data_IF_121083703780
#
_entry.id   IF_121083703780
#
_cell.length_a   1.000
_cell.length_b   1.000
_cell.length_c   1.000
_cell.angle_alpha   90.00
_cell.angle_beta   90.00
_cell.angle_gamma   90.00
#
_symmetry.space_group_name_H-M   'P 1'
#
loop_
_entity.id
_entity.type
_entity.pdbx_description
1 polymer ?
#
# COMPACT_ATOMS: atom_id res chain seq x y z
N UNK A 1 -7.20 10.25 0.57
CA UNK A 1 -7.40 11.37 0.05
C UNK A 1 -6.75 11.33 -1.39
N UNK A 2 -7.21 11.72 -2.43
CA UNK A 2 -6.46 11.56 -3.65
C UNK A 2 -4.88 12.46 -3.55
N UNK A 3 -4.63 13.32 -3.10
CA UNK A 3 -3.58 13.97 -2.89
C UNK A 3 -3.09 15.24 -3.38
N UNK A 4 -3.85 15.60 -4.77
CA UNK A 4 -3.33 16.36 -5.41
C UNK A 4 -4.09 17.97 -5.19
N UNK A 5 -5.29 17.59 -4.51
CA UNK A 5 -6.07 18.57 -4.18
C UNK A 5 -6.86 18.88 -3.09
N UNK A 6 -6.29 19.41 -2.01
CA UNK A 6 -6.73 19.55 -0.39
C UNK A 6 -6.59 21.04 0.24
N UNK A 7 -7.16 21.65 0.83
CA UNK A 7 -6.69 22.19 1.48
C UNK A 7 -6.93 22.06 3.26
N UNK A 8 -5.65 22.74 3.56
CA UNK A 8 -4.95 22.36 4.93
C UNK A 8 -4.92 23.43 5.86
N UNK A 9 -5.15 23.69 7.04
CA UNK A 9 -4.24 24.76 7.97
C UNK A 9 -2.66 24.44 8.25
N UNK A 10 -2.41 25.88 7.98
CA UNK A 10 -0.92 25.82 7.94
C UNK A 10 -0.57 24.91 8.83
N UNK A 11 -0.42 25.99 10.05
CA UNK A 11 0.03 25.23 11.40
C UNK A 11 -0.59 23.56 11.81
N UNK A 12 -1.66 23.46 11.28
CA UNK A 12 -1.80 21.66 11.45
C UNK A 12 -1.03 20.69 10.54
N UNK A 13 -1.02 21.34 9.39
CA UNK A 13 -0.12 20.48 8.42
C UNK A 13 1.28 20.49 8.27
N UNK A 14 2.13 21.83 9.42
CA UNK A 14 3.70 21.14 9.87
C UNK A 14 3.44 20.14 10.89
N UNK A 15 2.18 20.71 11.96
CA UNK A 15 2.50 20.06 13.28
C UNK A 15 2.57 18.76 12.91
N UNK A 16 1.41 18.34 11.86
CA UNK A 16 1.22 16.55 11.45
C UNK A 16 2.58 16.48 10.81
N UNK A 17 3.71 17.02 10.68
CA UNK A 17 5.37 16.62 10.22
C UNK A 17 5.13 16.32 8.45
N UNK A 18 4.02 17.56 7.69
CA UNK A 18 4.53 17.78 6.31
C UNK A 18 4.60 16.60 5.51
N UNK A 19 5.22 16.51 4.50
CA UNK A 19 5.31 15.45 3.72
C UNK A 19 6.35 14.76 4.13
N UNK A 20 7.03 13.33 3.94
CA UNK A 20 8.14 12.58 4.11
C UNK A 20 8.97 13.23 2.80
N UNK A 21 10.10 14.08 3.42
CA UNK A 21 10.78 14.78 2.72
C UNK A 21 11.55 14.07 1.72
N UNK A 22 11.80 12.65 1.91
CA UNK A 22 12.73 11.31 1.70
C UNK A 22 12.09 10.75 0.37
N UNK A 23 10.86 11.15 0.52
CA UNK A 23 9.60 10.49 -0.74
C UNK A 23 10.12 11.39 -1.93
N UNK A 24 10.03 10.86 -3.09
CA UNK A 24 10.68 11.61 -4.26
C UNK A 24 9.67 11.22 -5.22
N UNK A 25 10.27 12.11 -6.61
CA UNK A 25 9.12 12.39 -7.33
C UNK A 25 7.47 12.36 -7.74
N UNK A 26 6.82 11.65 -7.17
CA UNK A 26 5.97 10.75 -7.62
C UNK A 26 4.87 9.57 -6.61
N UNK A 27 4.47 9.68 -6.29
CA UNK A 27 3.59 8.38 -5.56
C UNK A 27 3.59 7.88 -4.15
N UNK A 28 2.26 7.83 -3.51
CA UNK A 28 2.28 7.30 -2.25
C UNK A 28 2.06 8.46 -1.17
N UNK A 29 2.60 9.48 -1.04
CA UNK A 29 2.57 10.84 -0.13
C UNK A 29 1.47 11.16 0.26
N UNK A 30 0.13 10.73 -1.08
CA UNK A 30 -1.37 10.88 -0.33
C UNK A 30 -2.14 9.82 0.33
N UNK A 31 -1.40 8.68 0.56
CA UNK A 31 -1.59 7.39 1.32
C UNK A 31 -1.07 7.78 2.32
N UNK A 32 0.33 7.89 2.85
CA UNK A 32 1.30 8.35 3.57
C UNK A 32 0.36 9.35 4.80
N UNK A 33 0.06 10.58 3.94
CA UNK A 33 -0.67 11.72 5.00
C UNK A 33 -1.94 11.32 5.27
N UNK A 34 -2.76 10.31 4.23
CA UNK A 34 -4.07 10.13 4.70
C UNK A 34 -4.16 9.35 5.95
N UNK A 35 -2.98 8.02 6.00
CA UNK A 35 -3.01 7.32 7.00
C UNK A 35 -2.59 8.31 8.38
N UNK A 36 -1.69 9.00 8.34
CA UNK A 36 -0.94 9.54 9.07
C UNK A 36 -1.96 10.65 10.02
N UNK A 37 -2.85 11.38 9.23
CA UNK A 37 -4.02 12.34 9.51
C UNK A 37 -5.21 11.98 10.41
N UNK A 38 -5.83 10.36 9.79
CA UNK A 38 -6.48 9.61 10.43
C UNK A 38 -5.96 9.17 11.73
N UNK A 39 -5.20 8.51 11.68
CA UNK A 39 -4.17 7.73 13.05
C UNK A 39 -3.35 8.86 13.84
N UNK A 40 -3.84 9.49 13.87
CA UNK A 40 -2.83 11.15 14.51
C UNK A 40 -4.07 11.58 15.16
N UNK A 41 -5.56 11.29 14.67
CA UNK A 41 -6.01 12.33 15.49
C UNK A 41 -6.76 13.75 14.55
N UNK A 42 -6.45 13.67 13.57
CA UNK A 42 -7.38 14.45 12.30
C UNK A 42 -8.10 13.59 11.43
N UNK A 43 -8.64 14.21 10.35
CA UNK A 43 -10.02 14.05 9.21
C UNK A 43 -9.69 14.46 7.88
N UNK A 44 -10.39 13.68 7.33
CA UNK A 44 -10.20 13.93 5.54
C UNK A 44 -11.50 14.15 5.17
N UNK A 45 -12.05 15.28 4.83
CA UNK A 45 -13.43 15.55 4.37
C UNK A 45 -13.18 15.76 2.77
N UNK A 46 -14.41 15.50 2.40
CA UNK A 46 -15.07 15.38 0.88
C UNK A 46 -16.05 16.71 1.29
N UNK A 47 -15.84 17.37 0.40
CA UNK A 47 -16.46 19.01 0.56
C UNK A 47 -17.60 19.05 -0.76
N UNK A 48 -18.45 18.15 -0.82
CA UNK A 48 -19.71 18.08 -1.98
C UNK A 48 -20.02 19.40 -2.98
N UNK A 49 -19.66 20.84 -2.43
CA UNK A 49 -19.67 22.24 -2.56
C UNK A 49 -18.56 22.54 -2.93
N UNK A 50 -17.56 21.93 -3.09
CA UNK A 50 -16.22 22.72 -3.40
C UNK A 50 -16.04 21.75 -4.62
N UNK A 51 -15.82 22.41 -6.09
CA UNK A 51 -15.50 21.53 -7.24
C UNK A 51 -14.39 22.09 -7.47
N UNK A 52 -13.40 20.86 -8.27
CA UNK A 52 -12.61 21.61 -9.05
C UNK A 52 -12.09 20.44 -9.96
N UNK A 53 -12.01 21.24 -11.56
CA UNK A 53 -11.74 20.17 -12.24
C UNK A 53 -10.16 19.66 -12.33
N UNK A 54 -9.90 18.51 -12.97
CA UNK A 54 -8.51 17.80 -13.14
C UNK A 54 -8.78 17.12 -14.32
N UNK A 55 -7.23 17.37 -14.72
CA UNK A 55 -7.48 16.72 -16.20
C UNK A 55 -6.88 15.33 -16.04
N UNK A 56 -7.56 14.20 -15.65
CA UNK A 56 -6.39 12.71 -15.77
C UNK A 56 -5.85 12.53 -16.81
N UNK A 57 -4.16 11.66 -16.63
CA UNK A 57 -3.73 11.89 -17.81
C UNK A 57 -3.57 10.21 -17.34
N UNK A 58 -3.39 9.72 -18.60
CA UNK A 58 -3.09 8.03 -18.64
C UNK A 58 -1.58 7.86 -18.41
N UNK A 59 -0.81 8.81 -17.97
CA UNK A 59 0.44 8.28 -17.53
C UNK A 59 1.25 9.50 -17.38
N UNK A 60 2.82 9.55 -16.36
CA UNK A 60 3.28 10.45 -16.63
C UNK A 60 4.11 11.19 -17.84
N UNK A 61 4.34 12.06 -17.74
CA UNK A 61 4.75 13.34 -18.93
C UNK A 61 6.26 13.65 -18.48
N UNK A 62 6.89 13.25 -17.27
CA UNK A 62 8.44 13.67 -17.05
C UNK A 62 8.85 12.32 -16.32
N UNK A 63 9.61 12.20 -16.02
CA UNK A 63 10.95 11.17 -15.78
C UNK A 63 10.81 11.35 -14.77
N UNK A 64 10.28 9.81 -14.61
CA UNK A 64 9.67 9.47 -12.93
C UNK A 64 11.18 8.35 -12.31
N UNK A 65 12.35 8.63 -12.87
CA UNK A 65 13.59 8.21 -12.16
C UNK A 65 14.25 9.40 -11.16
N UNK A 66 13.87 8.40 -10.02
CA UNK A 66 14.60 9.38 -8.15
C UNK A 66 15.96 9.40 -8.43
N UNK A 67 16.46 10.07 -7.01
CA UNK A 67 17.64 9.72 -6.35
C UNK A 67 18.27 8.35 -6.65
N UNK A 68 19.59 8.45 -7.18
CA UNK A 68 20.61 7.26 -7.06
C UNK A 68 19.84 6.35 -8.12
N UNK A 69 19.10 7.05 -8.99
CA UNK A 69 18.85 6.07 -10.23
C UNK A 69 17.60 5.40 -9.98
N UNK A 70 17.02 5.63 -9.20
CA UNK A 70 15.89 4.98 -8.41
C UNK A 70 14.74 4.92 -9.60
N UNK A 71 14.37 3.92 -10.30
CA UNK A 71 13.33 3.75 -11.39
C UNK A 71 11.71 3.29 -10.55
N UNK A 72 11.64 2.80 -9.47
CA UNK A 72 10.33 2.70 -8.99
C UNK A 72 10.85 3.33 -7.97
N UNK A 73 10.23 4.87 -8.28
CA UNK A 73 10.41 5.48 -7.06
C UNK A 73 8.76 5.69 -6.32
N UNK A 74 7.41 5.30 -7.51
CA UNK A 74 6.12 4.85 -6.30
C UNK A 74 6.23 3.87 -5.50
N UNK A 75 7.12 2.48 -5.65
CA UNK A 75 7.59 1.74 -5.29
C UNK A 75 8.30 2.01 -4.01
N UNK A 76 9.23 2.48 -3.75
CA UNK A 76 10.27 2.83 -2.35
C UNK A 76 9.62 4.05 -2.17
N UNK A 77 8.60 4.86 -2.14
CA UNK A 77 7.54 5.70 -1.76
C UNK A 77 6.66 5.22 -0.57
N UNK A 78 5.93 4.12 -1.60
CA UNK A 78 4.92 2.94 -0.86
C UNK A 78 5.52 2.02 0.06
N UNK A 79 6.67 1.79 0.07
CA UNK A 79 7.76 1.18 1.20
C UNK A 79 7.61 1.60 2.13
N UNK A 80 8.04 3.22 2.12
CA UNK A 80 8.50 3.96 3.49
C UNK A 80 7.26 4.00 4.19
N UNK A 81 6.02 4.57 3.63
CA UNK A 81 4.42 4.58 4.27
C UNK A 81 4.32 3.12 4.60
N UNK A 82 4.43 2.41 4.08
CA UNK A 82 4.08 0.86 4.60
C UNK A 82 5.12 0.63 6.29
N UNK A 83 6.58 1.06 5.93
CA UNK A 83 7.04 0.52 7.09
C UNK A 83 6.96 1.18 8.34
N UNK A 84 6.47 2.69 8.25
CA UNK A 84 6.18 3.52 9.21
C UNK A 84 4.46 3.42 9.55
N UNK A 85 3.59 3.40 8.54
CA UNK A 85 1.93 3.29 9.31
C UNK A 85 1.49 2.32 9.13
N UNK A 86 1.56 1.17 8.47
CA UNK A 86 0.29 -0.47 8.19
C UNK A 86 0.98 -1.07 9.19
N UNK A 87 2.04 -1.12 10.39
CA UNK A 87 2.32 -1.94 11.33
C UNK A 87 2.64 -3.55 10.50
N UNK A 88 2.02 -4.45 11.10
CA UNK A 88 1.81 -6.01 10.43
C UNK A 88 1.51 -5.88 9.24
N UNK A 89 0.16 -5.06 9.25
CA UNK A 89 -0.53 -5.62 7.59
C UNK A 89 0.11 -4.68 6.68
N UNK A 90 1.33 -4.31 6.55
CA UNK A 90 2.30 -4.49 5.85
C UNK A 90 2.60 -5.58 4.78
N UNK A 91 2.77 -6.67 5.71
CA UNK A 91 2.58 -8.34 4.85
C UNK A 91 1.36 -7.99 3.69
N UNK A 92 0.60 -7.94 3.50
CA UNK A 92 -0.42 -7.99 2.67
C UNK A 92 0.59 -6.67 1.44
N UNK A 93 0.73 -6.21 1.86
CA UNK A 93 1.13 -4.91 0.60
C UNK A 93 2.73 -5.75 -0.30
N UNK A 94 3.60 -6.75 0.94
CA UNK A 94 4.66 -7.31 0.49
C UNK A 94 4.29 -8.67 -0.37
N UNK A 95 3.20 -8.73 -0.44
CA UNK A 95 2.31 -10.09 -1.06
C UNK A 95 2.34 -9.57 -2.68
N UNK A 96 1.84 -8.02 -2.94
CA UNK A 96 1.44 -7.63 -4.01
C UNK A 96 2.93 -6.37 -4.44
N UNK A 97 4.29 -6.29 -3.48
CA UNK A 97 5.20 -5.71 -4.32
C UNK A 97 6.00 -6.77 -3.57
N UNK A 98 6.14 -8.06 -3.90
CA UNK A 98 7.38 -8.75 -3.16
C UNK A 98 8.79 -8.60 -3.84
N UNK A 99 8.83 -7.67 -5.48
CA UNK A 99 10.23 -6.82 -5.23
C UNK A 99 10.72 -5.79 -4.56
N UNK A 100 10.26 -5.38 -3.27
CA UNK A 100 10.53 -4.82 -2.57
C UNK A 100 11.05 -5.02 -1.17
N UNK A 101 10.59 -6.59 -0.73
CA UNK A 101 11.21 -7.03 -0.03
C UNK A 101 11.44 -8.37 0.37
N UNK A 102 12.75 -8.76 1.04
CA UNK A 102 13.20 -9.79 0.51
C UNK A 102 12.35 -11.36 1.23
N UNK A 103 11.90 -12.35 0.36
CA UNK A 103 11.24 -13.42 0.76
C UNK A 103 11.48 -14.70 0.23
N UNK A 104 13.10 -15.13 1.07
CA UNK A 104 13.54 -16.24 1.02
C UNK A 104 14.67 -16.09 0.11
N UNK A 105 15.78 -16.38 -0.21
CA UNK A 105 17.10 -17.34 -0.59
C UNK A 105 17.17 -17.14 -2.41
N UNK A 106 16.21 -16.38 -2.84
CA UNK A 106 16.30 -16.46 -4.43
C UNK A 106 16.12 -15.17 -5.70
N UNK A 107 16.11 -14.01 -4.73
CA UNK A 107 15.63 -12.56 -5.15
C UNK A 107 16.81 -11.80 -4.79
N UNK A 108 17.71 -10.89 -5.55
CA UNK A 108 18.64 -9.74 -4.67
C UNK A 108 17.78 -8.32 -4.22
N UNK A 109 18.14 -7.83 -3.14
CA UNK A 109 17.99 -6.95 -2.49
C UNK A 109 16.81 -6.74 -1.71
N UNK A 110 16.43 -6.35 -0.17
CA UNK A 110 15.78 -5.60 0.34
C UNK A 110 15.85 -4.29 -0.31
N UNK A 111 14.80 -3.96 -0.82
CA UNK A 111 15.18 -1.97 -1.71
C UNK A 111 15.55 -1.46 -0.57
N UNK A 112 16.37 -0.34 -0.09
CA UNK A 112 16.92 0.58 0.70
C UNK A 112 16.25 1.44 0.35
N UNK A 113 15.54 1.93 1.27
CA UNK A 113 14.40 3.29 1.09
C UNK A 113 14.46 4.38 1.86
N UNK A 114 16.00 4.20 2.60
CA UNK A 114 17.23 4.96 3.67
C UNK A 114 16.11 5.36 5.34
N UNK A 115 16.31 6.16 5.54
CA UNK A 115 15.83 6.61 6.73
C UNK A 115 14.58 6.71 7.40
N UNK A 116 13.92 5.75 8.08
CA UNK A 116 12.80 6.30 8.65
C UNK A 116 12.55 6.87 10.02
N UNK A 117 14.04 7.18 10.80
CA UNK A 117 13.85 7.28 11.92
C UNK A 117 12.68 8.53 12.19
N UNK A 118 12.68 9.58 12.06
CA UNK A 118 12.49 10.89 11.93
C UNK A 118 10.77 10.80 11.83
N UNK A 119 10.38 9.81 10.88
CA UNK A 119 8.87 9.55 10.71
C UNK A 119 8.08 8.90 11.70
N UNK A 120 8.98 7.45 12.33
CA UNK A 120 8.59 6.67 12.83
C UNK A 120 8.67 7.38 14.88
N UNK A 121 9.48 8.18 14.81
CA UNK A 121 9.59 9.70 16.34
C UNK A 121 8.72 10.48 15.70
N UNK A 122 8.20 10.71 14.50
CA UNK A 122 7.24 11.83 14.67
C UNK A 122 5.49 11.08 14.80
N UNK A 123 5.89 9.52 14.72
CA UNK A 123 4.28 8.74 14.77
C UNK A 123 4.37 8.73 16.51
N UNK A 124 5.34 8.10 17.12
CA UNK A 124 5.66 8.58 18.93
C UNK A 124 5.03 9.43 19.35
N UNK A 125 6.08 10.96 19.13
CA UNK A 125 5.63 11.93 19.28
C UNK A 125 3.98 12.46 20.03
N UNK A 126 3.49 12.14 18.19
CA UNK A 126 2.06 12.75 18.02
C UNK A 126 0.80 11.44 18.86
N UNK A 127 1.09 10.44 19.56
CA UNK A 127 0.75 9.13 20.15
C UNK A 127 -0.06 8.50 19.36
N UNK A 128 -0.26 8.23 17.45
CA UNK A 128 -0.90 7.92 16.75
C UNK A 128 -1.16 6.61 17.13
N UNK A 129 -2.49 6.30 16.61
CA UNK A 129 -2.87 5.01 16.86
C UNK A 129 -2.39 4.18 15.32
N UNK A 130 -2.87 2.51 16.02
CA UNK A 130 -2.62 1.66 15.53
C UNK A 130 -3.21 1.62 14.03
N UNK A 131 -2.63 0.54 13.06
CA UNK A 131 -3.09 0.59 11.39
C UNK A 131 -4.34 -0.38 11.84
N UNK A 132 -4.21 -1.22 12.29
CA UNK A 132 -5.71 -2.09 13.53
C UNK A 132 -7.02 -0.59 13.54
N UNK A 133 -6.42 0.08 14.65
CA UNK A 133 -7.57 0.94 14.55
C UNK A 133 -8.12 1.84 13.73
N UNK A 134 -6.84 2.22 12.46
CA UNK A 134 -7.63 2.58 11.79
C UNK A 134 -8.71 1.96 10.06
N UNK A 135 -8.06 0.60 10.56
CA UNK A 135 -9.02 -0.11 9.69
C UNK A 135 -10.54 -0.26 10.42
N UNK A 136 -10.34 -0.85 11.57
CA UNK A 136 -11.77 -0.69 12.79
C UNK A 136 -12.61 0.56 12.48
N UNK A 137 -12.09 1.67 12.63
CA UNK A 137 -12.52 2.75 12.73
C UNK A 137 -12.98 3.63 11.43
N UNK A 138 -11.78 3.65 11.08
CA UNK A 138 -11.79 4.71 9.19
C UNK A 138 -12.89 4.10 8.49
N UNK A 139 -12.18 3.12 8.17
CA UNK A 139 -12.60 2.06 6.90
C UNK A 139 -13.07 0.64 7.46
N UNK A 140 -13.87 0.65 8.03
CA UNK A 140 -14.71 -1.17 8.76
C UNK A 140 -14.85 -1.74 8.20
N UNK A 141 -15.33 -1.07 6.55
CA UNK A 141 -15.91 -2.17 5.44
C UNK A 141 -14.91 -2.70 4.05
N UNK A 142 -13.43 -2.45 4.48
CA UNK A 142 -12.33 -2.78 4.07
C UNK A 142 -12.04 -4.32 4.16
N UNK A 143 -12.31 -4.67 3.09
CA UNK A 143 -12.08 -6.57 3.18
C UNK A 143 -10.48 -6.27 3.50
N UNK A 144 -9.73 -7.49 4.03
CA UNK A 144 -8.58 -7.83 4.83
C UNK A 144 -8.45 -9.75 4.31
N UNK A 145 -7.33 -10.13 3.31
CA UNK A 145 -7.55 -10.67 2.65
C UNK A 145 -7.17 -11.78 3.80
N UNK A 146 -6.64 -12.09 4.84
CA UNK A 146 -6.17 -12.99 5.49
C UNK A 146 -6.88 -12.93 6.88
N UNK A 147 -7.88 -12.22 7.39
CA UNK A 147 -8.81 -12.15 8.08
C UNK A 147 -9.92 -12.28 8.13
N UNK A 148 -10.81 -13.40 9.07
CA UNK A 148 -12.17 -13.87 9.07
C UNK A 148 -12.38 -14.70 7.82
N UNK A 149 -11.41 -15.77 7.42
CA UNK A 149 -11.43 -16.78 6.14
C UNK A 149 -11.02 -17.89 6.62
N UNK A 150 -11.47 -18.56 6.28
CA UNK A 150 -11.07 -20.16 6.80
C UNK A 150 -9.76 -20.60 6.11
N UNK A 151 -9.46 -19.91 5.17
CA UNK A 151 -8.12 -20.51 4.13
C UNK A 151 -7.49 -19.14 3.69
N UNK A 152 -6.52 -18.75 4.11
CA UNK A 152 -5.03 -18.04 2.86
C UNK A 152 -3.86 -18.22 3.20
N UNK A 153 -3.38 -18.10 1.74
CA UNK A 153 -2.61 -18.96 0.96
C UNK A 153 -2.66 -19.23 -0.45
N UNK A 154 -1.75 -20.01 -1.02
CA UNK A 154 -1.62 -20.96 -2.48
C UNK A 154 -2.19 -21.77 -2.69
N UNK A 155 -2.89 -22.63 -3.61
CA UNK A 155 -3.25 -23.92 -3.67
C UNK A 155 -2.55 -24.67 -4.75
N UNK A 156 -1.92 -25.38 -4.25
CA UNK A 156 -0.87 -26.39 -5.30
C UNK A 156 -1.05 -27.21 -5.19
N UNK A 157 -0.95 -27.62 -6.83
CA UNK A 157 -1.72 -29.62 -7.26
C UNK A 157 -0.35 -30.11 -7.30
N UNK A 158 -0.87 -31.57 -7.80
CA UNK A 158 -0.29 -32.94 -7.99
C UNK A 158 1.58 -32.59 -8.46
N UNK A 159 1.50 -31.73 -9.78
CA UNK A 159 2.37 -31.61 -10.29
C UNK A 159 3.28 -30.18 -10.06
N UNK A 160 3.23 -30.07 -8.93
CA UNK A 160 3.64 -28.96 -8.30
C UNK A 160 3.80 -27.32 -8.84
N UNK A 161 2.91 -27.24 -9.61
CA UNK A 161 1.67 -26.31 -10.39
C UNK A 161 1.15 -25.87 -9.06
N UNK A 162 0.70 -24.23 -8.79
CA UNK A 162 0.18 -23.39 -8.26
C UNK A 162 -1.03 -23.24 -9.25
N UNK A 163 -2.56 -22.65 -8.55
CA UNK A 163 -3.21 -22.37 -9.24
C UNK A 163 -2.80 -20.75 -9.51
N UNK A 164 -3.33 -19.87 -10.36
CA UNK A 164 -2.80 -18.31 -11.02
C UNK A 164 -3.87 -17.83 -11.97
N UNK A 165 -4.11 -16.20 -11.93
CA UNK A 165 -5.19 -15.38 -12.20
C UNK A 165 -4.12 -15.30 -13.73
N UNK A 166 -2.84 -15.47 -13.75
CA UNK A 166 -2.40 -15.37 -15.42
C UNK A 166 -2.23 -14.02 -15.70
N UNK A 167 -2.12 -13.62 -14.63
CA UNK A 167 -2.15 -11.68 -14.90
C UNK A 167 -3.66 -10.84 -15.98
N UNK A 168 -4.62 -12.15 -15.95
CA UNK A 168 -6.05 -11.86 -16.23
C UNK A 168 -6.63 -10.71 -14.91
N UNK A 169 -7.20 -9.37 -15.76
CA UNK A 169 -7.67 -8.87 -14.83
C UNK A 169 -9.14 -9.07 -13.78
N UNK A 170 -9.03 -9.37 -13.20
CA UNK A 170 -9.57 -9.63 -11.84
C UNK A 170 -10.95 -8.38 -11.68
N UNK A 171 -11.08 -7.45 -12.43
CA UNK A 171 -12.20 -6.14 -12.50
C UNK A 171 -13.28 -7.06 -13.21
N UNK A 172 -13.31 -8.27 -13.94
CA UNK A 172 -14.38 -9.08 -14.47
C UNK A 172 -14.60 -10.12 -13.28
N UNK A 173 -16.25 -9.75 -13.16
CA UNK A 173 -16.84 -10.77 -11.98
C UNK A 173 -16.71 -12.08 -12.28
N UNK A 174 -16.00 -12.51 -12.81
CA UNK A 174 -15.49 -13.96 -13.33
C UNK A 174 -14.15 -14.01 -13.96
N UNK A 175 -13.35 -14.36 -13.64
CA UNK A 175 -12.09 -15.16 -13.89
C UNK A 175 -11.83 -15.92 -14.14
N UNK A 176 -11.05 -16.64 -15.49
CA UNK A 176 -10.61 -17.96 -15.61
C UNK A 176 -9.41 -18.18 -15.31
N UNK A 177 -9.31 -19.30 -14.44
CA UNK A 177 -8.00 -19.18 -13.29
C UNK A 177 -6.98 -20.39 -14.68
N UNK A 178 -6.28 -20.12 -14.32
CA UNK A 178 -5.21 -21.22 -14.76
C UNK A 178 -3.66 -21.93 -13.49
N UNK A 179 -3.01 -22.81 -13.88
CA UNK A 179 -2.24 -23.06 -13.27
C UNK A 179 -0.75 -22.53 -14.00
N UNK A 180 0.47 -22.39 -12.90
CA UNK A 180 2.03 -21.51 -13.32
C UNK A 180 2.51 -22.14 -12.27
N UNK A 181 3.83 -21.90 -12.33
CA UNK A 181 4.85 -22.35 -11.37
C UNK A 181 4.70 -21.76 -10.17
N UNK A 182 4.97 -22.41 -8.80
CA UNK A 182 4.36 -21.76 -7.49
C UNK A 182 5.38 -20.24 -7.01
N UNK A 183 5.24 -19.54 -6.73
CA UNK A 183 5.93 -18.58 -6.77
C UNK A 183 6.11 -18.42 -5.20
N UNK A 184 6.82 -18.97 -4.49
CA UNK A 184 7.61 -19.50 -3.04
C UNK A 184 7.26 -18.16 -1.73
N UNK A 185 6.07 -17.68 -2.00
CA UNK A 185 6.22 -16.66 -1.13
C UNK A 185 4.52 -15.47 -1.29
N UNK A 186 3.85 -15.77 -2.44
CA UNK A 186 2.67 -15.39 -2.77
C UNK A 186 2.49 -14.29 -3.80
N UNK A 187 2.76 -14.31 -5.19
CA UNK A 187 2.16 -13.60 -5.71
C UNK A 187 1.08 -13.10 -5.46
N UNK A 188 0.46 -12.09 -5.95
CA UNK A 188 -1.20 -11.31 -5.57
C UNK A 188 -1.98 -12.80 -6.95
N UNK A 189 -1.27 -13.08 -7.46
CA UNK A 189 -1.69 -13.34 -8.66
C UNK A 189 -2.24 -15.11 -7.94
N UNK A 190 -1.66 -15.79 -7.25
CA UNK A 190 -1.35 -16.90 -7.12
C UNK A 190 -2.40 -16.54 -5.48
N UNK A 191 -2.53 -16.53 -4.41
CA UNK A 191 -2.69 -16.32 -2.95
C UNK A 191 -4.31 -15.84 -3.20
N UNK A 192 -5.24 -16.87 -2.87
CA UNK A 192 -6.60 -16.68 -2.54
C UNK A 192 -6.98 -16.91 -1.05
N UNK A 193 -8.16 -16.73 -0.84
CA UNK A 193 -8.57 -16.49 0.76
C UNK A 193 -9.75 -17.49 -0.13
N UNK A 194 -10.62 -17.99 1.26
CA UNK A 194 -12.10 -18.47 1.46
C UNK A 194 -12.66 -17.88 2.68
N UNK A 195 -14.16 -17.36 1.67
CA UNK A 195 -14.50 -16.47 2.85
C UNK A 195 -15.82 -17.52 3.22
N UNK A 196 -16.44 -16.81 4.35
CA UNK A 196 -17.72 -17.85 4.61
C UNK A 196 -18.90 -17.04 3.67
N UNK A 197 -19.18 -18.66 3.42
CA UNK A 197 -20.51 -18.56 2.56
C UNK A 197 -21.35 -18.46 3.58
N UNK A 198 -21.96 -17.36 3.84
CA UNK A 198 -22.98 -16.91 4.98
C UNK A 198 -24.76 -16.67 4.00
#
# INVERSE_FOLDING_TARGET
MAGGLFAANRDYFFEVGGYDEEMDVWGGENLEISFRVWMCGGSIELMPCSHVGHIYRSGHPYDMTGRNNNKDVHGTNSKRLAEVWMDDYKRLFYVHRMGLKVILLLVVGDVDVGDLTERKKLRERLQCKSFKWFLDNVIPQKFIPDENVYAYGHVKGERGLCLDTLQRLENKGTVLLGVFTCQLGGSSAQVRNVEHIS
#
